data_IF_293360215171
#
_entry.id   IF_293360215171
#
_cell.length_a   1.000
_cell.length_b   1.000
_cell.length_c   1.000
_cell.angle_alpha   90.00
_cell.angle_beta   90.00
_cell.angle_gamma   90.00
#
_symmetry.space_group_name_H-M   'P 1'
#
loop_
_entity.id
_entity.type
_entity.pdbx_description
1 polymer ?
#
# COMPACT_ATOMS: atom_id res chain seq x y z
N UNK A 1 -51.88 -21.21 -29.99
CA UNK A 1 -50.50 -21.49 -29.67
C UNK A 1 -49.73 -20.50 -29.06
N UNK A 2 -49.58 -20.77 -27.49
CA UNK A 2 -48.90 -20.15 -26.96
C UNK A 2 -47.39 -20.34 -27.32
N UNK A 3 -46.81 -19.26 -27.78
CA UNK A 3 -45.38 -18.88 -27.81
C UNK A 3 -44.92 -18.62 -26.52
N UNK A 4 -44.02 -19.62 -25.98
CA UNK A 4 -42.91 -19.73 -24.90
C UNK A 4 -42.09 -18.74 -24.65
N UNK A 5 -41.87 -17.85 -24.09
CA UNK A 5 -40.97 -16.69 -24.12
C UNK A 5 -39.55 -17.90 -23.66
N UNK A 6 -38.97 -17.25 -24.87
CA UNK A 6 -37.44 -18.35 -24.76
C UNK A 6 -36.28 -17.40 -23.98
N UNK A 7 -36.21 -16.38 -23.55
CA UNK A 7 -35.33 -15.56 -22.91
C UNK A 7 -36.14 -14.93 -21.89
N UNK A 8 -34.79 -14.85 -21.11
CA UNK A 8 -35.19 -14.04 -19.55
C UNK A 8 -34.57 -13.65 -19.02
N UNK A 9 -34.26 -11.87 -19.13
CA UNK A 9 -32.98 -11.35 -18.73
C UNK A 9 -31.92 -11.62 -19.95
N UNK A 10 -30.75 -12.05 -19.43
CA UNK A 10 -29.54 -12.07 -20.22
C UNK A 10 -29.48 -14.27 -20.24
N UNK A 11 -30.62 -14.81 -20.01
CA UNK A 11 -30.62 -15.79 -20.18
C UNK A 11 -31.39 -16.57 -21.11
N UNK A 12 -31.12 -17.07 -22.05
CA UNK A 12 -31.74 -18.23 -22.93
C UNK A 12 -31.88 -19.31 -22.76
N UNK A 13 -33.57 -20.23 -23.03
CA UNK A 13 -33.59 -21.45 -22.98
C UNK A 13 -33.32 -22.10 -24.06
N UNK A 14 -32.47 -23.30 -23.52
CA UNK A 14 -32.08 -24.47 -24.74
C UNK A 14 -32.22 -25.76 -24.38
N UNK A 15 -32.82 -26.65 -24.92
CA UNK A 15 -33.31 -27.55 -24.49
C UNK A 15 -34.76 -28.06 -23.58
N UNK A 16 -35.48 -29.13 -23.93
CA UNK A 16 -36.68 -29.47 -22.67
C UNK A 16 -36.88 -29.25 -21.44
N UNK A 17 -37.32 -28.73 -20.99
CA UNK A 17 -37.91 -28.48 -19.48
C UNK A 17 -38.12 -30.33 -19.36
N UNK A 18 -37.35 -30.25 -17.86
CA UNK A 18 -37.72 -31.88 -17.30
C UNK A 18 -38.06 -31.52 -15.53
N UNK A 19 -38.14 -32.70 -15.22
CA UNK A 19 -38.66 -32.62 -13.63
C UNK A 19 -37.54 -32.98 -12.47
N UNK A 20 -37.05 -33.04 -11.19
CA UNK A 20 -36.29 -33.69 -10.66
C UNK A 20 -37.46 -33.44 -9.37
N UNK A 21 -36.98 -34.76 -8.19
CA UNK A 21 -37.08 -34.65 -7.21
C UNK A 21 -36.70 -34.06 -6.35
N UNK A 22 -37.31 -32.79 -5.43
CA UNK A 22 -35.89 -32.11 -3.95
C UNK A 22 -36.87 -32.40 -3.27
N UNK A 23 -36.53 -32.77 -1.89
CA UNK A 23 -37.45 -32.93 -0.84
C UNK A 23 -38.50 -33.46 -0.86
N UNK A 24 -38.62 -34.64 -1.84
CA UNK A 24 -39.81 -35.15 -1.93
C UNK A 24 -40.88 -34.56 -3.06
N UNK A 25 -40.45 -33.23 -3.46
CA UNK A 25 -41.55 -32.54 -4.60
C UNK A 25 -40.69 -32.56 -5.91
N UNK A 26 -41.81 -32.73 -6.70
CA UNK A 26 -41.63 -32.83 -8.11
C UNK A 26 -41.02 -31.29 -8.64
N UNK A 27 -40.09 -30.82 -8.91
CA UNK A 27 -39.75 -29.51 -9.35
C UNK A 27 -39.29 -29.51 -11.00
N UNK A 28 -39.70 -28.71 -11.77
CA UNK A 28 -39.44 -28.27 -13.19
C UNK A 28 -38.03 -27.45 -13.25
N UNK A 29 -37.23 -28.24 -14.11
CA UNK A 29 -36.05 -26.96 -14.37
C UNK A 29 -36.29 -27.45 -15.99
N UNK A 30 -35.19 -26.45 -16.26
CA UNK A 30 -34.50 -26.39 -18.01
C UNK A 30 -32.99 -25.90 -18.14
N UNK A 31 -32.61 -26.35 -19.04
CA UNK A 31 -31.16 -25.37 -19.24
C UNK A 31 -31.32 -24.02 -19.60
N UNK A 32 -30.60 -23.05 -19.48
CA UNK A 32 -30.07 -22.23 -20.33
C UNK A 32 -28.53 -21.92 -20.19
N UNK A 33 -28.49 -20.74 -21.39
CA UNK A 33 -27.00 -20.05 -21.79
C UNK A 33 -27.59 -18.70 -21.29
N UNK A 34 -26.30 -17.97 -20.26
CA UNK A 34 -26.42 -16.87 -20.37
C UNK A 34 -25.66 -15.91 -21.05
N UNK A 35 -25.85 -14.71 -21.50
CA UNK A 35 -25.18 -13.88 -22.58
C UNK A 35 -23.91 -14.09 -22.41
N UNK A 36 -23.10 -13.85 -20.70
CA UNK A 36 -22.01 -14.44 -20.99
C UNK A 36 -20.99 -15.87 -21.05
N UNK A 37 -21.85 -16.66 -22.17
CA UNK A 37 -21.59 -17.99 -22.47
C UNK A 37 -21.63 -19.58 -21.40
N UNK A 38 -22.12 -18.75 -20.14
CA UNK A 38 -22.22 -19.49 -18.99
C UNK A 38 -23.41 -20.06 -19.10
N UNK A 39 -23.51 -22.22 -19.54
CA UNK A 39 -24.57 -22.53 -19.40
C UNK A 39 -25.20 -23.46 -17.96
N UNK A 40 -25.94 -22.90 -17.65
CA UNK A 40 -26.70 -24.03 -16.40
C UNK A 40 -28.10 -24.22 -16.22
N UNK A 41 -28.39 -24.91 -15.45
CA UNK A 41 -29.86 -25.13 -14.56
C UNK A 41 -30.38 -24.35 -13.93
N UNK A 42 -31.59 -24.12 -14.28
CA UNK A 42 -32.42 -23.35 -13.53
C UNK A 42 -33.68 -23.77 -13.42
N UNK A 43 -34.06 -23.51 -12.26
CA UNK A 43 -36.03 -24.00 -11.80
C UNK A 43 -36.71 -22.92 -12.62
N UNK A 44 -37.40 -23.71 -13.53
CA UNK A 44 -38.63 -22.81 -14.35
C UNK A 44 -39.50 -21.95 -13.47
N UNK A 45 -39.99 -22.02 -12.35
CA UNK A 45 -40.81 -21.09 -11.24
C UNK A 45 -39.63 -19.53 -11.33
N UNK A 46 -38.25 -19.93 -10.86
CA UNK A 46 -37.17 -18.79 -10.91
C UNK A 46 -36.83 -17.85 -12.13
N UNK A 47 -37.50 -18.42 -13.39
CA UNK A 47 -37.33 -17.79 -14.86
C UNK A 47 -38.68 -16.94 -14.53
N UNK A 48 -40.14 -18.07 -14.78
CA UNK A 48 -41.21 -17.04 -15.20
C UNK A 48 -41.55 -16.04 -13.35
N UNK A 49 -40.68 -16.02 -12.55
CA UNK A 49 -41.00 -15.22 -12.00
C UNK A 49 -40.31 -14.02 -12.03
N UNK A 50 -38.72 -14.03 -12.57
CA UNK A 50 -38.33 -13.03 -12.87
C UNK A 50 -36.96 -12.90 -11.72
N UNK A 51 -36.87 -13.79 -10.63
CA UNK A 51 -35.90 -14.09 -9.55
C UNK A 51 -34.75 -14.48 -10.08
N UNK A 52 -34.37 -15.23 -11.27
CA UNK A 52 -33.61 -15.72 -12.11
C UNK A 52 -33.21 -14.95 -13.07
N UNK A 53 -32.57 -13.97 -13.88
CA UNK A 53 -32.17 -13.59 -15.21
C UNK A 53 -31.13 -13.39 -15.51
N UNK A 54 -30.18 -14.10 -14.49
CA UNK A 54 -28.44 -14.43 -15.25
C UNK A 54 -27.82 -15.25 -14.87
N UNK A 55 -26.78 -16.32 -15.00
CA UNK A 55 -25.85 -16.71 -14.24
C UNK A 55 -25.64 -17.00 -13.06
N UNK A 56 -25.52 -15.36 -12.34
CA UNK A 56 -24.95 -14.54 -11.30
C UNK A 56 -23.80 -13.68 -11.84
N UNK A 57 -23.34 -13.29 -13.31
CA UNK A 57 -22.74 -12.45 -13.76
C UNK A 57 -22.83 -10.91 -13.42
N UNK A 58 -24.21 -10.80 -13.50
CA UNK A 58 -25.19 -9.18 -12.92
C UNK A 58 -24.41 -9.34 -11.50
N UNK A 59 -24.44 -10.02 -10.80
CA UNK A 59 -24.67 -10.15 -9.18
C UNK A 59 -23.11 -9.74 -8.91
N UNK A 60 -22.29 -10.51 -9.42
CA UNK A 60 -20.92 -10.53 -9.13
C UNK A 60 -19.98 -8.95 -10.01
N UNK A 61 -20.30 -8.34 -11.51
CA UNK A 61 -20.54 -7.09 -12.17
C UNK A 61 -20.50 -6.23 -10.80
N UNK A 62 -21.99 -5.98 -10.42
CA UNK A 62 -22.46 -4.82 -9.44
C UNK A 62 -21.78 -5.07 -8.12
N UNK A 63 -21.20 -6.47 -7.50
CA UNK A 63 -20.31 -6.16 -6.16
C UNK A 63 -19.48 -5.61 -6.78
N UNK A 64 -18.60 -6.14 -7.77
CA UNK A 64 -16.95 -5.56 -7.78
C UNK A 64 -17.03 -3.81 -7.95
N UNK A 65 -18.39 -3.11 -8.76
CA UNK A 65 -18.66 -2.19 -9.18
C UNK A 65 -18.64 -1.07 -8.08
N UNK A 66 -19.33 -1.50 -6.68
CA UNK A 66 -19.45 -1.14 -5.86
C UNK A 66 -18.59 -0.88 -4.84
N UNK A 67 -17.73 -2.36 -4.71
CA UNK A 67 -16.29 -2.21 -3.34
C UNK A 67 -15.40 -1.41 -4.47
N UNK A 68 -15.29 -1.21 -5.54
CA UNK A 68 -14.43 -0.16 -6.81
C UNK A 68 -14.51 1.13 -6.21
N UNK A 69 -14.12 1.64 -4.73
CA UNK A 69 -14.13 3.29 -4.52
C UNK A 69 -13.06 3.73 -5.73
N UNK A 70 -11.84 3.49 -5.81
CA UNK A 70 -11.32 4.23 -6.66
C UNK A 70 -10.10 3.67 -7.81
N UNK A 71 -10.38 2.54 -7.73
CA UNK A 71 -10.03 1.34 -8.98
C UNK A 71 -8.39 1.43 -8.92
N UNK A 72 -7.43 2.05 -7.96
CA UNK A 72 -6.29 1.51 -7.88
C UNK A 72 -5.82 0.48 -6.45
N UNK A 73 -6.32 -0.62 -6.14
CA UNK A 73 -6.09 -0.95 -5.10
C UNK A 73 -5.06 -1.73 -5.13
N UNK A 74 -4.66 -2.13 -6.18
CA UNK A 74 -3.25 -2.69 -7.02
C UNK A 74 -2.14 -2.20 -7.26
N UNK A 75 -2.51 -0.56 -7.30
CA UNK A 75 -0.97 -0.01 -7.63
C UNK A 75 -0.32 0.42 -6.18
N UNK A 76 1.08 0.17 -6.59
CA UNK A 76 2.00 0.67 -5.78
C UNK A 76 2.27 1.94 -5.04
N UNK A 77 1.02 2.99 -5.35
CA UNK A 77 0.82 4.10 -4.37
C UNK A 77 0.29 3.88 -3.32
N UNK A 78 -0.79 2.85 -4.04
CA UNK A 78 -2.08 2.83 -2.67
C UNK A 78 -1.34 1.46 -1.97
N UNK A 79 -0.91 0.89 -2.42
CA UNK A 79 0.25 -0.23 -1.46
C UNK A 79 1.01 0.88 0.00
N UNK A 80 1.19 1.94 -0.42
CA UNK A 80 2.31 2.58 -0.02
C UNK A 80 1.36 3.39 0.93
N UNK A 81 0.29 3.80 0.71
CA UNK A 81 -0.49 4.31 1.65
C UNK A 81 -1.38 2.91 2.22
N UNK A 82 -1.78 2.10 2.25
CA UNK A 82 -2.05 0.85 3.53
C UNK A 82 -1.27 0.90 4.24
N UNK A 83 0.19 0.28 3.42
CA UNK A 83 1.64 0.07 5.01
C UNK A 83 1.45 1.41 5.64
N UNK A 84 1.24 2.39 4.95
CA UNK A 84 1.68 3.65 6.46
C UNK A 84 0.34 3.35 7.37
N UNK A 85 -0.80 3.42 7.15
CA UNK A 85 -2.17 3.09 7.86
C UNK A 85 -1.88 2.29 8.53
N UNK A 86 -1.23 0.91 8.29
CA UNK A 86 -0.69 -0.62 8.99
C UNK A 86 0.12 -0.29 9.74
N UNK A 87 1.26 0.54 9.72
CA UNK A 87 2.08 0.90 10.61
C UNK A 87 1.41 1.79 12.11
N UNK A 88 0.86 2.89 11.61
CA UNK A 88 0.27 3.41 12.70
C UNK A 88 -0.77 2.57 13.61
N UNK A 89 -1.36 1.53 13.17
CA UNK A 89 -2.66 0.84 13.89
C UNK A 89 -1.87 -0.06 14.75
N UNK A 90 -0.75 -0.08 14.89
CA UNK A 90 0.40 -0.77 15.51
C UNK A 90 -0.27 -2.54 15.46
N UNK A 91 -0.78 -2.85 15.00
CA UNK A 91 -0.69 -4.67 14.52
C UNK A 91 0.46 -5.56 15.22
N UNK A 92 1.68 -4.83 14.43
CA UNK A 92 3.10 -5.84 14.87
C UNK A 92 3.32 -5.12 16.03
N UNK A 93 4.08 -5.96 16.94
CA UNK A 93 4.46 -5.03 18.32
C UNK A 93 6.13 -4.25 17.43
N UNK A 94 6.54 -4.14 16.74
CA UNK A 94 7.69 -3.56 16.25
C UNK A 94 7.02 -2.03 15.79
N UNK A 95 6.00 -2.41 15.13
CA UNK A 95 5.11 -0.89 14.78
C UNK A 95 4.41 -0.23 15.75
N UNK A 96 4.05 -1.00 16.90
CA UNK A 96 3.32 -0.62 17.69
C UNK A 96 4.50 0.05 18.67
N UNK A 97 5.57 -0.51 18.68
CA UNK A 97 6.91 0.71 19.39
C UNK A 97 6.99 1.80 18.92
N UNK A 98 7.03 2.06 17.46
CA UNK A 98 7.86 2.61 16.65
C UNK A 98 6.91 3.88 16.15
N UNK A 99 5.71 3.57 16.45
CA UNK A 99 4.70 4.34 15.66
C UNK A 99 3.20 4.72 16.74
N UNK A 100 2.66 3.72 17.51
CA UNK A 100 1.61 3.77 17.94
C UNK A 100 2.21 4.67 19.47
N UNK A 101 2.60 3.81 20.25
CA UNK A 101 3.50 4.27 21.90
C UNK A 101 4.16 5.84 20.99
N UNK A 102 4.45 6.21 20.59
CA UNK A 102 5.44 7.22 20.32
C UNK A 102 3.95 8.56 19.58
N UNK A 103 2.48 8.38 19.65
CA UNK A 103 1.54 8.93 19.33
C UNK A 103 1.64 9.33 17.62
N UNK A 104 2.48 8.24 17.17
CA UNK A 104 2.37 8.93 15.37
C UNK A 104 1.22 8.44 14.66
N UNK A 105 0.57 8.89 13.99
CA UNK A 105 -0.68 9.15 13.43
C UNK A 105 -0.66 9.38 12.32
N UNK A 106 -1.83 9.28 10.67
CA UNK A 106 -1.72 9.74 10.11
C UNK A 106 -2.87 10.51 10.10
N UNK A 107 -2.95 11.65 9.44
CA UNK A 107 -3.53 13.30 9.22
C UNK A 107 -5.19 12.37 9.07
N UNK A 108 -6.15 12.78 9.29
CA UNK A 108 -7.41 12.68 9.25
C UNK A 108 -8.10 12.46 7.59
N UNK A 109 -7.10 13.76 7.04
CA UNK A 109 -7.30 13.67 5.43
C UNK A 109 -7.09 12.45 4.70
N UNK A 110 -5.79 12.09 4.45
CA UNK A 110 -5.50 10.57 4.32
C UNK A 110 -6.06 9.25 5.00
N UNK A 111 -7.23 9.42 5.65
CA UNK A 111 -8.34 8.34 5.19
C UNK A 111 -8.54 7.96 4.35
N UNK A 112 -8.85 9.43 3.23
CA UNK A 112 -9.01 8.93 1.49
C UNK A 112 -7.68 8.54 0.87
N UNK A 113 -7.85 7.57 0.42
CA UNK A 113 -6.31 7.54 -0.86
C UNK A 113 -6.60 8.36 -2.02
N UNK A 114 -7.42 9.08 -2.24
CA UNK A 114 -7.71 9.92 -3.40
C UNK A 114 -6.77 11.60 -2.79
N UNK A 115 -7.22 11.89 -1.51
CA UNK A 115 -7.02 13.12 -0.80
C UNK A 115 -5.02 13.01 -0.87
N UNK A 116 -4.51 11.14 -0.13
CA UNK A 116 -3.42 11.13 -0.62
C UNK A 116 -2.37 11.15 -1.45
N UNK A 117 -3.52 10.63 -2.06
CA UNK A 117 -2.89 10.63 -4.15
C UNK A 117 -3.06 12.23 -4.46
N UNK A 118 -3.37 12.70 -4.13
CA UNK A 118 -3.45 14.24 -4.76
C UNK A 118 -2.46 15.51 -3.62
N UNK A 119 -2.22 15.14 -2.61
CA UNK A 119 -1.29 15.60 -1.89
C UNK A 119 0.30 15.07 -2.05
N UNK A 120 0.23 14.23 -2.62
CA UNK A 120 1.69 13.48 -2.47
C UNK A 120 2.21 13.42 -3.79
N UNK A 121 1.26 12.94 -4.68
CA UNK A 121 1.74 12.63 -6.69
C UNK A 121 1.86 10.97 -6.75
N UNK A 122 2.72 11.01 -7.69
CA UNK A 122 3.61 9.35 -7.94
C UNK A 122 4.79 9.64 -7.55
N UNK A 123 5.42 8.47 -7.24
CA UNK A 123 6.94 8.72 -6.46
C UNK A 123 7.56 8.78 -7.20
N UNK A 124 8.62 10.29 -7.70
CA UNK A 124 9.43 10.21 -8.79
C UNK A 124 10.28 9.08 -9.45
N UNK A 125 10.49 7.94 -9.21
CA UNK A 125 10.54 6.85 -9.66
C UNK A 125 10.49 5.15 -8.31
N UNK A 126 10.36 4.06 -8.60
CA UNK A 126 10.27 2.85 -8.23
C UNK A 126 11.47 3.00 -7.04
N UNK A 127 12.38 3.68 -6.60
CA UNK A 127 12.96 3.98 -5.65
C UNK A 127 13.09 4.77 -4.32
N UNK A 128 12.27 5.59 -4.72
CA UNK A 128 11.58 6.34 -3.62
C UNK A 128 10.57 5.91 -3.26
N UNK A 129 10.44 6.21 -1.69
CA UNK A 129 9.29 5.59 -0.79
C UNK A 129 8.99 6.89 0.00
N UNK A 130 7.55 6.67 0.72
CA UNK A 130 7.00 8.14 1.51
C UNK A 130 8.35 7.41 2.97
N UNK A 131 8.41 8.59 3.41
CA UNK A 131 9.27 9.54 4.48
C UNK A 131 8.77 10.50 5.18
N UNK A 132 8.63 10.56 6.45
CA UNK A 132 8.85 11.76 6.98
C UNK A 132 9.62 12.52 7.69
N UNK A 133 9.33 13.75 7.31
CA UNK A 133 10.85 15.07 7.32
C UNK A 133 11.47 14.73 9.05
N UNK A 134 9.94 15.04 9.83
CA UNK A 134 10.40 14.82 11.59
C UNK A 134 9.75 13.26 12.15
N UNK A 135 10.66 12.68 12.17
CA UNK A 135 10.45 11.41 12.85
C UNK A 135 9.67 11.02 14.21
N UNK A 136 9.24 12.44 14.55
CA UNK A 136 8.90 12.48 15.84
C UNK A 136 6.79 12.99 15.60
N UNK A 137 6.72 13.51 14.35
CA UNK A 137 5.68 13.96 14.36
C UNK A 137 4.81 12.81 13.48
N UNK A 138 3.58 13.09 13.22
CA UNK A 138 2.63 11.71 12.56
C UNK A 138 3.19 11.86 10.73
N UNK A 139 2.26 11.54 10.25
CA UNK A 139 2.18 12.05 8.51
C UNK A 139 1.35 12.92 8.04
N UNK A 140 1.49 13.59 7.19
CA UNK A 140 0.43 14.58 6.79
C UNK A 140 1.57 15.32 5.88
N UNK A 141 1.05 15.97 5.25
CA UNK A 141 1.37 16.69 3.60
C UNK A 141 2.78 17.26 3.81
N UNK A 142 2.57 18.49 5.09
CA UNK A 142 3.63 18.77 5.48
C UNK A 142 4.98 18.30 5.86
N UNK A 143 4.81 17.18 6.41
CA UNK A 143 5.68 16.26 7.29
C UNK A 143 5.87 15.01 6.68
N UNK A 144 5.83 14.82 5.11
CA UNK A 144 5.74 13.65 4.08
C UNK A 144 6.54 14.40 2.87
N UNK A 145 7.27 13.02 2.26
CA UNK A 145 8.02 13.66 1.12
C UNK A 145 8.45 12.09 0.61
N UNK A 146 8.43 12.23 -0.62
CA UNK A 146 9.06 10.83 -1.60
C UNK A 146 10.20 11.36 -1.32
N UNK A 147 11.38 10.41 -0.59
CA UNK A 147 12.91 10.11 -0.36
C UNK A 147 13.77 9.02 -0.80
N UNK A 148 14.50 8.84 -1.29
CA UNK A 148 15.50 7.36 -1.68
C UNK A 148 16.47 7.00 -0.17
N UNK A 149 16.71 5.86 -0.43
CA UNK A 149 16.95 5.06 0.67
C UNK A 149 18.20 5.94 1.32
N UNK A 150 18.96 7.03 0.83
CA UNK A 150 20.44 7.23 0.89
C UNK A 150 19.72 8.30 1.85
N UNK A 151 18.35 9.62 1.61
CA UNK A 151 17.67 10.38 1.91
C UNK A 151 17.47 9.78 3.51
N UNK A 152 16.21 8.96 3.38
CA UNK A 152 15.86 8.05 4.62
C UNK A 152 17.25 7.63 5.58
N UNK A 153 18.07 6.97 4.95
CA UNK A 153 19.33 7.15 5.84
C UNK A 153 19.83 7.72 6.72
N UNK A 154 20.23 8.89 5.74
CA UNK A 154 20.22 10.31 6.84
C UNK A 154 19.29 10.92 7.36
N UNK A 155 17.69 10.93 7.36
CA UNK A 155 16.57 11.06 8.10
C UNK A 155 16.50 10.31 9.80
N UNK A 156 17.53 8.93 9.70
CA UNK A 156 16.96 8.25 10.89
C UNK A 156 17.24 9.03 12.25
N UNK A 157 16.09 8.97 13.16
CA UNK A 157 17.03 9.72 14.76
C UNK A 157 17.78 9.39 15.47
N UNK A 158 18.70 7.93 15.38
CA UNK A 158 19.69 7.17 15.15
C UNK A 158 21.02 7.67 14.71
N UNK A 159 21.11 9.11 13.93
CA UNK A 159 22.42 9.46 12.89
C UNK A 159 22.88 10.77 14.49
N UNK A 160 24.18 10.42 14.37
CA UNK A 160 24.99 11.78 14.75
C UNK A 160 25.36 12.72 13.96
N UNK A 161 24.60 13.92 13.93
CA UNK A 161 25.03 15.17 13.12
C UNK A 161 26.46 16.25 13.70
N UNK A 162 26.77 16.49 12.63
CA UNK A 162 28.18 17.73 12.64
C UNK A 162 27.55 18.76 12.57
N UNK A 163 27.86 20.01 12.82
CA UNK A 163 27.73 21.07 12.70
C UNK A 163 29.00 21.61 12.21
N UNK A 164 29.40 22.11 10.94
CA UNK A 164 30.19 22.91 10.77
C UNK A 164 29.64 23.78 9.27
N UNK A 165 30.56 25.11 9.79
CA UNK A 165 30.45 26.23 8.78
C UNK A 165 28.81 26.79 8.63
N UNK A 166 28.18 26.43 9.92
CA UNK A 166 26.54 26.61 9.99
C UNK A 166 25.71 25.72 8.92
N UNK A 167 26.52 24.91 8.77
CA UNK A 167 25.54 24.04 7.63
C UNK A 167 25.43 22.25 9.06
N UNK A 168 24.25 22.15 8.89
CA UNK A 168 24.27 20.54 9.96
C UNK A 168 23.94 19.20 8.92
N UNK A 169 24.88 18.59 9.04
CA UNK A 169 24.79 17.09 8.27
C UNK A 169 25.01 15.89 8.73
N UNK A 170 24.93 15.20 8.55
CA UNK A 170 25.34 13.44 9.18
C UNK A 170 26.71 13.38 9.25
N UNK A 171 27.55 12.28 9.90
CA UNK A 171 28.40 12.02 10.04
C UNK A 171 28.95 11.01 8.78
N UNK A 172 27.69 10.65 7.93
CA UNK A 172 27.55 9.79 7.20
C UNK A 172 27.68 10.58 5.90
N UNK A 173 27.33 11.93 5.85
CA UNK A 173 27.34 13.22 4.58
C UNK A 173 28.42 13.86 4.65
N UNK A 174 28.95 14.53 5.97
CA UNK A 174 30.45 15.15 6.00
C UNK A 174 31.20 13.77 5.68
N UNK A 175 31.19 12.17 6.06
CA UNK A 175 32.29 11.40 5.84
C UNK A 175 32.69 11.50 4.17
N UNK A 176 31.23 11.51 3.54
CA UNK A 176 31.42 11.02 1.77
C UNK A 176 32.33 12.45 1.25
N UNK A 177 31.19 13.85 1.33
CA UNK A 177 31.64 14.97 1.21
C UNK A 177 33.68 15.45 0.91
N UNK A 178 33.55 14.80 2.46
CA UNK A 178 35.15 15.43 3.10
C UNK A 178 36.36 14.28 2.34
N UNK A 179 35.79 13.03 1.69
CA UNK A 179 36.56 12.10 1.54
C UNK A 179 37.04 11.46 2.94
N UNK A 180 36.69 11.18 3.84
CA UNK A 180 37.37 10.70 5.15
C UNK A 180 36.37 9.42 5.56
N UNK A 181 37.22 8.71 6.15
CA UNK A 181 36.45 7.36 6.88
C UNK A 181 35.27 7.62 7.85
N UNK A 182 34.19 6.91 7.77
CA UNK A 182 33.02 7.31 8.18
C UNK A 182 33.28 6.63 9.88
N UNK A 183 34.03 6.03 9.79
CA UNK A 183 34.17 5.23 11.22
C UNK A 183 35.34 5.91 12.11
N UNK A 184 36.06 6.55 11.66
CA UNK A 184 37.22 7.44 12.16
C UNK A 184 35.99 8.40 12.53
N UNK A 185 35.88 9.36 11.62
CA UNK A 185 35.03 10.70 11.78
C UNK A 185 34.19 10.09 13.44
N UNK A 186 33.49 9.34 13.06
CA UNK A 186 32.13 9.16 14.20
C UNK A 186 33.60 8.63 15.55
N UNK A 187 34.60 8.08 16.11
CA UNK A 187 35.18 8.15 16.64
C UNK A 187 35.90 9.32 17.29
N UNK A 188 36.06 10.18 16.24
CA UNK A 188 36.48 11.55 16.58
C UNK A 188 35.50 12.40 17.27
N UNK A 189 34.25 12.15 16.97
CA UNK A 189 33.30 13.28 17.54
C UNK A 189 33.00 12.63 18.82
N UNK A 190 32.77 11.43 18.62
CA UNK A 190 32.21 10.50 20.43
C UNK A 190 33.20 10.79 21.22
N UNK A 191 34.91 10.93 20.44
CA UNK A 191 36.23 11.30 21.15
C UNK A 191 35.88 12.99 21.94
N UNK A 192 34.95 13.45 21.47
CA UNK A 192 34.64 15.11 22.04
C UNK A 192 35.98 15.68 20.91
N UNK A 193 36.06 15.70 19.79
CA UNK A 193 36.88 16.35 18.73
C UNK A 193 35.91 17.56 18.56
N UNK A 194 36.53 19.23 18.02
CA UNK A 194 36.34 19.89 17.70
C UNK A 194 35.30 19.16 16.18
N UNK A 195 34.69 19.71 15.71
CA UNK A 195 34.22 19.71 14.25
C UNK A 195 35.13 19.98 12.89
N UNK A 196 35.93 20.98 13.22
CA UNK A 196 36.70 21.37 12.02
C UNK A 196 37.79 20.81 12.40
N UNK A 197 38.54 19.99 13.24
CA UNK A 197 39.57 19.37 13.72
C UNK A 197 39.54 18.29 13.18
N UNK A 198 38.00 17.28 13.54
CA UNK A 198 37.69 15.93 12.90
C UNK A 198 37.50 15.93 11.56
N UNK A 199 36.80 16.87 10.77
CA UNK A 199 36.60 16.83 9.28
C UNK A 199 37.90 17.09 8.66
N UNK A 200 39.19 17.52 8.69
CA UNK A 200 40.34 18.30 8.20
C UNK A 200 41.33 16.76 8.40
N UNK A 201 41.33 16.26 9.31
CA UNK A 201 42.36 15.54 9.48
C UNK A 201 42.42 13.64 8.90
N UNK A 202 43.20 13.07 7.86
CA UNK A 202 43.45 12.26 6.99
C UNK A 202 43.06 11.57 7.58
N UNK A 203 42.71 10.00 7.15
CA UNK A 203 42.35 8.93 7.76
C UNK A 203 43.60 8.11 7.35
N UNK A 204 45.39 8.07 7.80
CA UNK A 204 46.32 6.88 7.70
C UNK A 204 45.57 5.41 7.90
N UNK A 205 45.40 4.65 6.87
CA UNK A 205 45.23 3.39 7.66
C UNK A 205 46.30 2.60 7.94
N UNK A 206 47.72 2.98 8.13
CA UNK A 206 49.10 2.34 8.66
C UNK A 206 48.31 3.23 10.36
N UNK A 207 47.83 3.92 10.91
CA UNK A 207 47.51 3.50 12.40
C UNK A 207 47.03 2.70 13.41
N UNK A 208 47.01 1.16 13.19
CA UNK A 208 47.28 0.51 13.61
C UNK A 208 47.69 0.99 15.38
N UNK A 209 47.18 1.63 16.39
CA UNK A 209 47.82 1.81 17.69
C UNK A 209 48.43 0.50 17.83
N UNK A 210 49.18 0.20 18.01
CA UNK A 210 50.13 -0.92 18.85
C UNK A 210 49.85 -0.64 19.88
N UNK A 211 49.51 -0.62 20.76
CA UNK A 211 49.11 -0.85 22.37
C UNK A 211 50.70 -0.85 23.11
#
# INVERSE_FOLDING_TARGET
>A
MFTMKTRFGKLSIFGSPFSKRIKGKSVMFTMVVCDCGVAKEVRVGNLTSGSTNSCGCLGRKKSGERLRTHGQSGTELHSRWSAMHERCKGYKERDRKRYTERGITVCPEWSSFETFKNDMGEPPSASHTLDRINNDAGYSKENCRWATKEEQANNKSSNVFIEHDGIRKTVAQWAKEKGVCRRALMYRIKAGWDAELALSMPYNHSNKVVA
#
